data_IF_270957701487
#
_entry.id   IF_270957701487
#
_cell.length_a   1.000
_cell.length_b   1.000
_cell.length_c   1.000
_cell.angle_alpha   90.00
_cell.angle_beta   90.00
_cell.angle_gamma   90.00
#
_symmetry.space_group_name_H-M   'P 1'
#
loop_
_entity.id
_entity.type
_entity.pdbx_description
1 polymer ?
#
# COMPACT_ATOMS: atom_id res chain seq x y z
N UNK A 1 -16.79 21.47 -5.83
CA UNK A 1 -17.23 20.07 -5.97
C UNK A 1 -18.30 19.59 -5.14
N UNK A 2 -19.38 18.72 -5.83
CA UNK A 2 -20.27 18.47 -4.57
C UNK A 2 -20.06 17.43 -3.86
N UNK A 3 -20.79 16.74 -2.74
CA UNK A 3 -20.61 16.17 -1.80
C UNK A 3 -20.15 14.52 -2.39
N UNK A 4 -20.99 13.97 -3.82
CA UNK A 4 -21.07 12.72 -4.49
C UNK A 4 -20.03 12.71 -5.13
N UNK A 5 -19.69 13.70 -5.85
CA UNK A 5 -18.25 13.74 -6.61
C UNK A 5 -16.79 13.53 -5.75
N UNK A 6 -17.01 14.21 -4.39
CA UNK A 6 -15.88 13.83 -3.64
C UNK A 6 -16.24 12.52 -2.89
N UNK A 7 -17.12 12.06 -2.70
CA UNK A 7 -17.40 10.78 -2.43
C UNK A 7 -16.69 9.51 -2.95
N UNK A 8 -17.24 9.83 -4.37
CA UNK A 8 -17.07 9.00 -5.29
C UNK A 8 -15.13 9.20 -5.72
N UNK A 9 -14.92 10.10 -5.80
CA UNK A 9 -13.09 10.41 -5.43
C UNK A 9 -12.43 9.81 -4.64
N UNK A 10 -13.27 9.98 -3.23
CA UNK A 10 -12.29 8.99 -1.70
C UNK A 10 -12.20 7.81 -2.14
N UNK A 11 -13.78 7.30 -2.87
CA UNK A 11 -13.98 6.02 -2.05
C UNK A 11 -13.17 5.22 -3.56
N UNK A 12 -13.41 5.80 -5.37
CA UNK A 12 -12.89 5.08 -6.39
C UNK A 12 -11.29 4.11 -5.88
N UNK A 13 -11.19 3.27 -6.14
CA UNK A 13 -10.55 2.36 -6.27
C UNK A 13 -10.28 1.52 -4.99
N UNK A 14 -10.71 1.89 -3.89
CA UNK A 14 -10.54 1.31 -2.57
C UNK A 14 -11.37 -0.49 -2.59
N UNK A 15 -10.87 -1.30 -1.76
CA UNK A 15 -11.30 -2.60 -1.89
C UNK A 15 -12.56 -2.32 -0.56
N UNK A 16 -12.33 -1.84 0.62
CA UNK A 16 -13.59 -1.48 1.25
C UNK A 16 -12.87 0.10 1.92
N UNK A 17 -14.45 0.38 2.64
CA UNK A 17 -14.73 1.77 2.99
C UNK A 17 -15.46 1.34 4.77
N UNK A 18 -14.90 1.48 5.98
CA UNK A 18 -15.54 1.47 7.12
C UNK A 18 -15.66 2.53 8.03
N UNK A 19 -16.69 3.55 7.95
CA UNK A 19 -18.37 3.01 7.06
C UNK A 19 -18.58 4.46 5.92
N UNK A 20 -18.70 3.87 4.90
CA UNK A 20 -19.13 4.88 3.70
C UNK A 20 -20.37 5.74 4.12
N UNK A 21 -21.26 5.76 4.65
CA UNK A 21 -22.30 6.21 5.67
C UNK A 21 -21.97 7.25 6.55
N UNK A 22 -20.87 6.99 7.13
CA UNK A 22 -19.84 8.30 8.47
C UNK A 22 -19.28 8.96 7.11
N UNK A 23 -18.39 8.93 6.31
CA UNK A 23 -17.72 9.71 5.42
C UNK A 23 -18.60 10.62 4.91
N UNK A 24 -19.83 9.97 4.28
CA UNK A 24 -21.09 10.55 3.49
C UNK A 24 -21.37 12.17 4.43
N UNK A 25 -21.89 11.43 5.62
CA UNK A 25 -22.32 12.76 7.08
C UNK A 25 -21.03 13.80 6.94
N UNK A 26 -19.76 13.56 7.23
CA UNK A 26 -18.94 14.01 7.61
C UNK A 26 -18.38 15.00 5.93
N UNK A 27 -18.85 14.77 4.98
CA UNK A 27 -18.66 15.72 3.81
C UNK A 27 -20.24 16.06 3.77
N UNK A 28 -21.24 15.93 3.87
CA UNK A 28 -22.41 16.90 4.10
C UNK A 28 -22.77 17.83 5.35
N UNK A 29 -21.74 17.60 6.18
CA UNK A 29 -21.42 18.60 7.35
C UNK A 29 -20.87 19.62 6.72
N UNK A 30 -20.37 19.84 5.36
CA UNK A 30 -18.88 20.72 4.98
C UNK A 30 -17.27 20.42 5.58
N UNK A 31 -17.76 19.34 6.83
CA UNK A 31 -16.32 18.90 7.37
C UNK A 31 -15.03 19.10 6.67
N UNK A 32 -13.58 19.66 6.95
CA UNK A 32 -12.59 19.72 6.58
C UNK A 32 -12.30 18.43 7.19
N UNK A 33 -11.16 17.05 6.28
CA UNK A 33 -11.27 16.10 6.29
C UNK A 33 -9.60 15.95 6.85
N UNK A 34 -9.54 15.13 7.94
CA UNK A 34 -7.92 15.06 8.06
C UNK A 34 -8.01 13.37 8.21
N UNK A 35 -6.65 13.13 7.20
CA UNK A 35 -6.72 11.54 7.11
C UNK A 35 -5.10 11.57 6.96
N UNK A 36 -4.62 9.96 7.19
CA UNK A 36 -3.53 9.70 7.13
C UNK A 36 -3.09 8.47 6.42
N UNK A 37 -1.62 8.30 6.16
CA UNK A 37 -1.06 7.08 6.16
C UNK A 37 0.31 6.66 7.19
N UNK A 38 0.33 5.50 8.03
CA UNK A 38 1.14 5.69 8.73
C UNK A 38 2.15 4.29 7.85
N UNK A 39 3.46 4.84 7.15
CA UNK A 39 4.40 3.98 6.36
C UNK A 39 5.17 3.43 6.99
N UNK A 40 5.86 2.05 7.43
CA UNK A 40 6.97 1.42 7.89
C UNK A 40 8.24 1.34 6.94
N UNK A 41 9.16 2.45 7.18
CA UNK A 41 10.50 2.54 5.98
C UNK A 41 11.23 1.29 6.26
N UNK A 42 10.59 0.30 5.21
CA UNK A 42 11.24 -1.51 5.10
C UNK A 42 12.27 -1.59 3.72
N UNK A 43 12.70 -0.83 3.24
CA UNK A 43 13.60 -0.76 2.11
C UNK A 43 12.94 -0.48 0.78
N UNK A 44 13.50 -0.87 -0.59
CA UNK A 44 12.93 -0.02 -1.95
C UNK A 44 11.60 0.26 -1.78
N UNK A 45 11.07 1.00 -2.69
CA UNK A 45 9.46 1.37 -3.02
C UNK A 45 8.98 0.27 -3.97
N UNK A 46 7.97 -0.81 -4.15
CA UNK A 46 7.32 -1.95 -4.79
C UNK A 46 6.46 -1.16 -5.66
N UNK A 47 5.99 -1.40 -6.70
CA UNK A 47 4.51 -1.43 -7.43
C UNK A 47 3.27 -1.60 -6.35
N UNK A 48 3.52 -2.71 -5.61
CA UNK A 48 2.42 -2.66 -4.57
C UNK A 48 2.05 -1.79 -3.91
N UNK A 49 3.11 -0.74 -3.59
CA UNK A 49 2.87 0.63 -2.68
C UNK A 49 2.54 1.46 -3.99
N UNK A 50 2.62 1.60 -5.28
CA UNK A 50 2.02 2.41 -5.83
C UNK A 50 0.40 2.57 -5.93
N UNK A 51 -0.12 1.86 -5.04
CA UNK A 51 -1.89 1.15 -5.05
C UNK A 51 -2.36 2.30 -3.74
N UNK A 52 -1.14 2.51 -2.68
CA UNK A 52 -1.70 3.53 -1.66
C UNK A 52 -1.21 4.76 -2.21
N UNK A 53 0.11 4.63 -2.72
CA UNK A 53 0.39 5.83 -2.69
C UNK A 53 -0.47 6.90 -3.69
N UNK A 54 -1.06 6.35 -5.16
CA UNK A 54 -1.97 7.14 -5.51
C UNK A 54 -3.17 7.38 -5.17
N UNK A 55 -3.69 6.30 -4.60
CA UNK A 55 -4.77 6.50 -3.60
C UNK A 55 -4.85 7.64 -2.61
N UNK A 56 -3.21 7.96 -1.91
CA UNK A 56 -3.04 9.07 -0.97
C UNK A 56 -2.31 10.71 -1.51
N UNK A 57 -2.25 10.32 -3.05
CA UNK A 57 -2.30 11.58 -4.19
C UNK A 57 -3.80 11.93 -4.20
N UNK A 58 -4.78 11.16 -4.73
CA UNK A 58 -5.90 11.49 -4.94
C UNK A 58 -6.63 12.15 -3.75
N UNK A 59 -6.19 11.60 -2.61
CA UNK A 59 -6.94 12.24 -1.27
C UNK A 59 -6.47 14.05 -0.96
N UNK A 60 -5.22 14.02 -1.41
CA UNK A 60 -4.30 15.29 -1.20
C UNK A 60 -5.42 15.84 -2.42
N UNK A 61 -5.38 15.81 -3.71
CA UNK A 61 -5.53 16.18 -4.59
C UNK A 61 -7.14 16.72 -4.38
N UNK A 62 -7.93 15.91 -3.81
CA UNK A 62 -9.80 16.39 -3.97
C UNK A 62 -9.78 17.23 -1.74
N UNK A 63 -8.36 17.63 -1.61
CA UNK A 63 -8.54 18.44 -0.67
C UNK A 63 -8.84 17.61 0.72
N UNK A 64 -8.14 16.69 0.92
CA UNK A 64 -8.29 15.81 2.53
C UNK A 64 -6.41 16.59 2.77
N UNK A 65 -6.65 17.25 3.84
CA UNK A 65 -5.29 17.61 4.90
C UNK A 65 -4.69 16.58 5.53
N UNK A 66 -3.93 15.34 4.42
CA UNK A 66 -3.73 14.27 4.86
C UNK A 66 -2.52 14.15 5.69
N UNK A 67 -1.96 13.76 6.16
CA UNK A 67 -0.70 13.48 7.15
C UNK A 67 0.11 11.76 6.55
N UNK A 68 1.37 12.53 6.19
CA UNK A 68 2.59 11.18 5.85
C UNK A 68 3.10 10.66 7.64
N UNK A 69 2.89 9.73 8.32
CA UNK A 69 3.58 9.36 10.01
C UNK A 69 4.70 8.20 9.11
N UNK A 70 5.44 8.56 9.25
CA UNK A 70 6.94 7.92 8.88
C UNK A 70 6.94 7.16 10.27
N UNK A 71 6.29 5.68 10.09
CA UNK A 71 6.17 5.03 11.10
C UNK A 71 8.06 4.20 11.99
N UNK A 72 8.57 4.90 11.59
CA UNK A 72 10.39 4.71 11.94
C UNK A 72 10.19 3.98 13.50
N UNK A 73 9.29 3.95 14.64
CA UNK A 73 9.48 3.71 15.78
C UNK A 73 8.69 1.98 15.46
N UNK A 74 7.81 2.05 14.56
CA UNK A 74 7.19 0.75 14.27
C UNK A 74 7.98 -0.33 13.79
N UNK A 75 8.84 0.52 12.22
CA UNK A 75 9.80 -0.18 11.81
C UNK A 75 10.81 -0.97 12.67
N UNK A 76 11.20 -0.02 13.50
CA UNK A 76 12.16 -0.53 14.58
C UNK A 76 11.69 -1.58 15.44
N UNK A 77 10.70 -1.58 16.01
CA UNK A 77 9.87 -3.17 16.77
C UNK A 77 9.89 -3.97 15.75
N UNK A 78 9.58 -3.99 14.70
CA UNK A 78 9.31 -4.92 13.15
C UNK A 78 10.57 -5.45 12.67
N UNK A 79 11.89 -4.95 13.62
CA UNK A 79 12.89 -5.09 12.78
C UNK A 79 13.11 -4.87 11.36
N UNK A 80 13.14 -4.19 10.56
CA UNK A 80 13.16 -3.28 9.80
C UNK A 80 14.46 -3.11 9.78
N UNK A 81 15.44 -3.64 8.04
CA UNK A 81 15.95 -2.62 8.10
C UNK A 81 17.32 -3.32 9.05
N UNK A 82 17.15 -4.65 9.64
CA UNK A 82 18.13 -4.67 10.71
C UNK A 82 17.88 -4.18 11.91
N UNK A 83 16.73 -3.17 12.24
CA UNK A 83 16.00 -3.29 13.40
C UNK A 83 17.41 -1.48 14.02
N UNK A 84 17.91 -1.21 12.57
CA UNK A 84 18.83 0.03 12.82
C UNK A 84 17.66 1.16 12.45
N UNK A 85 18.15 2.26 13.61
CA UNK A 85 17.10 3.60 13.09
C UNK A 85 17.62 4.15 12.35
N UNK A 86 18.89 4.28 12.47
CA UNK A 86 19.44 5.10 11.05
C UNK A 86 19.09 4.85 9.91
N UNK A 87 19.00 3.43 9.68
CA UNK A 87 18.43 2.82 8.17
C UNK A 87 17.35 3.03 8.30
N UNK A 88 16.67 3.17 9.04
CA UNK A 88 15.33 3.47 8.90
C UNK A 88 14.72 4.34 8.49
N UNK A 89 15.68 5.92 9.30
CA UNK A 89 15.41 7.62 9.25
C UNK A 89 15.84 7.54 7.55
N UNK A 90 16.82 6.78 6.95
CA UNK A 90 16.97 6.97 5.72
C UNK A 90 16.02 7.13 4.78
N UNK A 91 15.67 5.44 5.04
CA UNK A 91 14.28 4.78 4.11
C UNK A 91 13.32 5.53 4.12
N UNK A 92 12.72 6.41 5.43
CA UNK A 92 11.95 7.54 5.62
C UNK A 92 12.00 8.67 4.62
N UNK A 93 13.42 9.24 4.85
CA UNK A 93 13.49 10.26 3.34
C UNK A 93 13.52 9.87 2.31
N UNK A 94 14.17 8.69 1.67
CA UNK A 94 13.82 8.27 0.39
C UNK A 94 11.99 8.12 0.24
N UNK A 95 11.40 7.70 0.94
CA UNK A 95 10.21 7.58 0.48
C UNK A 95 9.54 8.84 0.20
N UNK A 96 9.81 9.58 0.96
CA UNK A 96 9.40 11.23 0.45
C UNK A 96 9.72 11.35 -0.85
N UNK A 97 10.47 10.92 -1.37
CA UNK A 97 11.33 11.46 -2.99
C UNK A 97 10.36 10.19 -3.50
N UNK A 98 10.17 8.87 -2.82
CA UNK A 98 9.43 8.19 -4.31
C UNK A 98 8.01 9.16 -4.20
N UNK A 99 7.24 9.27 -2.89
CA UNK A 99 5.95 10.31 -3.55
C UNK A 99 6.09 11.58 -4.07
N UNK A 100 7.58 12.39 -4.12
CA UNK A 100 7.45 13.58 -5.02
C UNK A 100 7.65 12.90 -6.44
N UNK A 101 8.08 11.68 -6.78
CA UNK A 101 8.35 11.73 -7.76
C UNK A 101 7.38 11.00 -8.37
N UNK A 102 6.19 10.35 -7.76
CA UNK A 102 5.02 9.70 -7.88
C UNK A 102 3.83 11.37 -8.43
N UNK A 103 4.32 12.32 -7.94
CA UNK A 103 3.48 13.21 -8.79
C UNK A 103 2.77 13.82 -6.79
N UNK A 104 2.72 13.29 -6.00
CA UNK A 104 2.17 14.16 -4.70
C UNK A 104 3.02 15.38 -4.24
N UNK A 105 2.14 16.12 -4.06
CA UNK A 105 2.25 17.72 -3.44
C UNK A 105 2.68 17.72 -2.16
N UNK A 106 4.02 17.29 -2.10
CA UNK A 106 4.34 16.90 -0.37
C UNK A 106 4.12 18.33 0.37
N UNK A 107 4.37 19.63 -0.29
CA UNK A 107 4.11 20.86 -0.06
C UNK A 107 2.50 20.92 0.86
N UNK A 108 1.63 19.98 0.42
CA UNK A 108 -0.14 19.83 1.12
C UNK A 108 0.35 18.90 2.19
N UNK A 109 0.96 18.33 2.34
CA UNK A 109 1.41 17.37 3.47
C UNK A 109 1.84 17.32 4.67
N UNK A 110 1.26 17.03 5.80
CA UNK A 110 1.96 17.31 6.59
C UNK A 110 2.81 16.14 6.99
N UNK A 111 3.74 16.16 7.24
CA UNK A 111 4.94 15.13 7.40
C UNK A 111 5.08 15.01 9.06
N UNK A 112 4.82 14.06 9.42
CA UNK A 112 5.22 13.68 11.02
C UNK A 112 6.22 12.45 11.44
N UNK A 113 7.41 12.80 11.98
CA UNK A 113 7.87 11.38 12.31
C UNK A 113 7.50 10.95 13.44
N UNK A 114 7.32 9.68 13.84
CA UNK A 114 7.35 8.50 14.74
C UNK A 114 8.29 9.26 16.19
N UNK A 115 9.37 9.52 15.49
CA UNK A 115 10.56 9.90 16.40
C UNK A 115 10.38 11.08 17.78
N UNK A 116 9.41 12.30 16.78
CA UNK A 116 9.13 13.10 17.78
C UNK A 116 7.62 13.07 18.49
N UNK A 117 6.89 12.25 17.57
CA UNK A 117 5.77 11.50 18.87
C UNK A 117 5.91 10.68 20.14
N UNK A 118 7.16 9.53 19.99
CA UNK A 118 7.38 8.93 20.55
C UNK A 118 8.51 9.56 22.15
N UNK A 119 8.55 10.85 22.07
CA UNK A 119 9.32 12.00 22.77
C UNK A 119 8.54 12.84 23.95
N UNK A 120 7.03 11.92 23.64
CA UNK A 120 6.23 12.71 24.21
C UNK A 120 5.55 11.83 25.70
N UNK A 121 5.38 12.53 26.89
CA UNK A 121 4.93 11.42 27.78
C UNK A 121 3.28 11.17 27.57
N UNK A 122 2.15 11.95 27.42
CA UNK A 122 0.80 12.23 26.44
C UNK A 122 0.52 10.90 25.30
N UNK A 123 1.51 11.13 24.28
CA UNK A 123 1.35 9.69 23.58
C UNK A 123 1.52 8.32 24.06
N UNK A 124 2.71 8.25 25.44
CA UNK A 124 2.41 6.84 25.97
C UNK A 124 1.19 6.96 26.67
N UNK A 125 0.59 8.04 27.27
CA UNK A 125 -0.48 7.85 28.19
C UNK A 125 -1.35 7.28 27.40
N UNK A 126 -1.24 7.45 26.11
CA UNK A 126 -2.27 6.74 25.15
C UNK A 126 -2.18 5.85 24.85
N UNK A 127 -0.89 5.33 24.46
CA UNK A 127 -0.89 4.21 24.36
C UNK A 127 -1.50 3.03 25.56
N UNK A 128 -1.38 3.52 26.37
CA UNK A 128 -1.80 2.68 27.36
C UNK A 128 -3.29 2.86 27.91
N UNK A 129 -3.86 3.87 27.36
CA UNK A 129 -5.27 3.82 27.17
C UNK A 129 -6.09 3.09 26.35
N UNK A 130 -4.93 3.39 25.28
CA UNK A 130 -5.41 1.86 24.27
C UNK A 130 -5.32 0.92 24.42
N UNK A 131 -4.36 0.15 25.17
CA UNK A 131 -3.85 -1.07 25.55
C UNK A 131 -4.75 -1.47 26.55
N UNK A 132 -5.31 -0.98 27.40
CA UNK A 132 -6.22 -1.05 28.50
C UNK A 132 -7.71 -1.20 28.30
N UNK A 133 -8.13 -1.21 27.18
CA UNK A 133 -9.41 -1.26 26.51
C UNK A 133 -9.53 -2.41 25.21
N UNK A 134 -8.39 -3.00 25.59
CA UNK A 134 -7.95 -4.24 23.77
C UNK A 134 -7.63 -5.68 24.97
N UNK A 135 -7.96 -6.03 24.56
CA UNK A 135 -7.60 -8.01 25.55
C UNK A 135 -6.48 -8.31 24.45
N UNK A 136 -5.65 -8.63 25.06
CA UNK A 136 -4.90 -9.65 24.76
C UNK A 136 -4.69 -10.82 23.50
N UNK A 137 -6.12 -10.81 23.58
CA UNK A 137 -6.21 -12.02 22.40
C UNK A 137 -6.15 -11.17 21.16
N UNK A 138 -7.17 -10.39 21.25
CA UNK A 138 -7.34 -9.27 20.22
C UNK A 138 -5.76 -8.23 19.52
N UNK A 139 -5.07 -7.84 20.67
CA UNK A 139 -4.12 -7.37 20.35
C UNK A 139 -2.69 -8.95 19.42
N UNK A 140 -2.98 -9.63 20.16
CA UNK A 140 -2.25 -11.43 18.76
C UNK A 140 -2.98 -11.43 17.67
N UNK A 141 -4.42 -11.14 17.42
CA UNK A 141 -4.65 -11.16 16.59
C UNK A 141 -4.37 -10.06 15.25
N UNK A 142 -4.09 -8.68 15.77
CA UNK A 142 -3.83 -7.66 14.80
C UNK A 142 -2.48 -7.91 14.48
N UNK A 143 -1.60 -8.68 15.36
CA UNK A 143 0.03 -8.73 14.69
C UNK A 143 0.40 -8.86 13.22
N UNK A 144 -0.80 -9.73 12.62
CA UNK A 144 -0.45 -9.67 11.30
C UNK A 144 -0.46 -8.99 10.33
N UNK A 145 -1.29 -7.14 10.89
CA UNK A 145 -0.65 -6.06 10.50
C UNK A 145 1.14 -5.72 10.44
N UNK A 146 1.67 -6.11 11.05
CA UNK A 146 3.20 -6.44 10.24
C UNK A 146 3.82 -6.84 9.70
N UNK A 147 2.78 -7.97 9.01
CA UNK A 147 3.66 -8.57 7.72
C UNK A 147 3.69 -10.19 8.40
N UNK A 148 3.69 -10.62 9.83
CA UNK A 148 4.04 -11.53 10.48
C UNK A 148 2.97 -12.30 10.85
N UNK A 149 3.03 -13.98 10.92
CA UNK A 149 1.93 -14.71 11.70
C UNK A 149 2.50 -14.85 12.81
N UNK A 150 0.61 -14.55 13.17
CA UNK A 150 0.73 -14.79 15.38
C UNK A 150 1.32 -15.69 15.77
N UNK A 151 2.13 -17.40 15.15
CA UNK A 151 3.19 -18.29 15.53
C UNK A 151 4.34 -18.22 15.31
N UNK A 152 4.33 -17.03 15.18
CA UNK A 152 6.17 -16.82 15.37
C UNK A 152 6.96 -17.24 16.36
N UNK A 153 7.96 -18.33 16.85
CA UNK A 153 8.48 -18.06 18.10
C UNK A 153 9.16 -17.28 18.69
N UNK A 154 9.60 -15.79 17.87
CA UNK A 154 10.55 -15.11 18.26
C UNK A 154 9.49 -13.65 18.19
N UNK A 155 8.95 -13.73 19.07
CA UNK A 155 7.63 -12.45 19.36
C UNK A 155 8.73 -11.85 20.89
N UNK A 156 9.37 -10.57 20.70
CA UNK A 156 9.57 -10.35 22.21
C UNK A 156 8.32 -9.23 22.00
N UNK A 157 8.49 -8.81 23.56
CA UNK A 157 7.26 -8.04 23.78
C UNK A 157 6.63 -6.81 23.32
N UNK A 158 7.12 -6.21 23.03
CA UNK A 158 7.28 -4.81 22.22
C UNK A 158 6.54 -4.83 20.88
N UNK A 159 6.32 -5.89 20.22
CA UNK A 159 5.50 -6.86 19.10
C UNK A 159 3.89 -6.45 19.15
N UNK A 160 3.80 -6.77 20.39
CA UNK A 160 2.08 -6.77 21.07
C UNK A 160 1.98 -5.50 21.47
N UNK A 161 3.39 -4.55 21.58
CA UNK A 161 2.57 -3.03 21.70
C UNK A 161 2.34 -2.14 20.56
N UNK A 162 2.89 -2.46 19.61
CA UNK A 162 3.06 -2.56 17.91
C UNK A 162 1.42 -2.08 17.63
N UNK A 163 0.58 -2.83 18.03
CA UNK A 163 -1.07 -2.47 17.25
C UNK A 163 -1.55 -1.59 18.28
N UNK A 164 -1.37 -1.11 19.37
CA UNK A 164 -1.53 0.01 20.17
C UNK A 164 -1.05 0.95 20.30
N UNK A 165 0.36 0.97 19.71
CA UNK A 165 1.09 2.60 19.06
C UNK A 165 0.36 2.86 17.85
N UNK A 166 0.02 1.91 16.61
CA UNK A 166 -1.09 1.86 15.77
C UNK A 166 -2.21 2.65 15.75
N UNK A 167 -2.94 2.20 16.72
CA UNK A 167 -4.29 2.69 17.46
C UNK A 167 -4.41 4.02 17.73
N UNK A 168 -2.75 4.39 18.64
CA UNK A 168 -2.94 5.51 19.41
C UNK A 168 -2.48 6.84 18.03
N UNK A 169 -1.69 6.33 17.71
CA UNK A 169 -1.16 7.18 16.33
C UNK A 169 -1.98 8.27 15.70
N UNK A 170 -3.51 7.26 15.30
CA UNK A 170 -5.23 7.53 14.68
C UNK A 170 -5.55 8.10 15.54
N UNK A 171 -5.60 8.32 16.52
CA UNK A 171 -6.19 9.22 18.07
C UNK A 171 -5.31 10.32 18.06
N UNK A 172 -4.37 10.17 18.41
CA UNK A 172 -2.96 11.50 18.69
C UNK A 172 -3.07 12.31 17.67
N UNK A 173 -3.04 11.87 16.51
CA UNK A 173 -3.04 12.91 15.41
C UNK A 173 -4.68 13.36 15.10
N UNK A 174 -5.73 13.05 16.21
CA UNK A 174 -6.93 13.73 15.39
C UNK A 174 -7.33 13.46 13.91
N UNK A 175 -7.68 12.00 13.66
CA UNK A 175 -7.68 11.76 12.70
C UNK A 175 -9.36 11.29 12.31
N UNK A 176 -9.60 11.77 11.23
CA UNK A 176 -11.27 11.88 10.83
C UNK A 176 -11.03 10.44 9.37
N UNK A 177 -9.27 9.96 8.65
CA UNK A 177 -9.49 8.82 7.59
C UNK A 177 -8.40 8.10 8.08
N UNK A 178 -8.58 7.18 7.88
CA UNK A 178 -7.06 6.41 8.03
C UNK A 178 -7.15 5.38 7.30
N UNK A 179 -5.65 5.91 5.90
CA UNK A 179 -5.60 5.16 4.40
C UNK A 179 -4.62 3.77 5.40
N UNK A 180 -4.79 2.51 4.46
CA UNK A 180 -3.90 1.50 4.62
C UNK A 180 -4.13 0.96 3.17
N UNK A 181 -3.51 -0.41 3.45
CA UNK A 181 -3.77 -1.82 2.80
C UNK A 181 -5.05 -2.47 3.45
N UNK A 182 -5.49 -3.72 2.22
CA UNK A 182 -6.49 -4.49 3.50
C UNK A 182 -5.33 -5.24 4.52
N UNK A 183 -4.23 -5.44 4.45
CA UNK A 183 -3.59 -5.88 6.07
C UNK A 183 -3.19 -5.35 6.90
N UNK A 184 -4.07 -3.91 6.30
CA UNK A 184 -4.02 -2.72 8.01
C UNK A 184 -5.33 -3.14 8.72
N UNK A 185 -6.48 -3.28 8.08
CA UNK A 185 -7.20 -3.36 8.13
C UNK A 185 -7.71 -3.70 9.75
N UNK A 186 -7.25 -4.70 10.26
CA UNK A 186 -7.25 -4.80 11.66
C UNK A 186 -7.07 -4.34 12.91
N UNK A 187 -5.42 -3.23 12.63
CA UNK A 187 -5.19 -1.76 13.69
C UNK A 187 -7.05 -1.11 13.38
N UNK A 188 -6.97 -0.76 12.20
CA UNK A 188 -8.16 0.48 12.22
C UNK A 188 -9.22 0.33 12.48
N UNK A 189 -10.06 -1.32 12.42
CA UNK A 189 -11.08 -1.91 13.04
C UNK A 189 -11.16 -1.42 14.39
N UNK A 190 -9.87 -2.19 15.04
CA UNK A 190 -9.45 -2.00 16.67
C UNK A 190 -9.63 -0.18 16.86
N UNK A 191 -9.34 0.32 16.45
CA UNK A 191 -9.75 1.62 16.35
C UNK A 191 -11.24 2.03 16.33
N UNK A 192 -11.94 1.85 15.40
CA UNK A 192 -13.48 1.94 15.32
C UNK A 192 -13.85 1.66 16.33
N UNK A 193 -13.35 0.35 17.28
CA UNK A 193 -14.42 -0.09 18.05
C UNK A 193 -14.05 0.48 19.51
N UNK A 194 -12.61 1.39 19.43
CA UNK A 194 -12.07 1.54 20.90
C UNK A 194 -12.42 3.08 20.94
N UNK A 195 -12.83 3.77 19.74
CA UNK A 195 -12.44 5.12 19.88
C UNK A 195 -13.71 6.13 21.00
N UNK A 196 -14.79 5.55 21.28
CA UNK A 196 -15.38 5.80 22.32
C UNK A 196 -15.22 5.97 23.58
N UNK A 197 -14.60 4.64 23.80
CA UNK A 197 -14.04 4.41 24.84
C UNK A 197 -12.63 4.91 25.61
N UNK A 198 -12.11 5.56 25.39
CA UNK A 198 -10.85 5.88 24.75
C UNK A 198 -11.33 7.96 24.69
N UNK A 199 -12.54 7.99 24.23
CA UNK A 199 -12.71 9.73 24.70
C UNK A 199 -12.39 10.43 23.21
N UNK A 200 -12.31 9.58 21.74
CA UNK A 200 -12.23 10.02 20.63
C UNK A 200 -13.37 9.85 19.63
N UNK A 201 -13.38 10.28 18.88
CA UNK A 201 -14.40 10.23 17.49
C UNK A 201 -13.70 9.10 16.74
N UNK A 202 -15.05 8.41 15.90
CA UNK A 202 -14.67 6.78 15.13
C UNK A 202 -13.79 7.38 14.18
N UNK A 203 -13.17 7.08 13.35
CA UNK A 203 -12.24 7.35 12.19
C UNK A 203 -13.22 6.56 11.15
N UNK A 204 -12.62 7.14 9.94
CA UNK A 204 -13.43 5.90 8.70
C UNK A 204 -12.10 5.76 8.48
N UNK A 205 -11.97 3.87 8.20
CA UNK A 205 -11.18 3.38 7.22
C UNK A 205 -11.00 3.29 5.70
N UNK A 206 -9.90 4.16 5.38
CA UNK A 206 -9.82 3.34 3.77
C UNK A 206 -8.83 2.51 3.17
N UNK A 207 -9.15 1.09 2.69
CA UNK A 207 -8.46 0.13 2.80
C UNK A 207 -8.23 -0.20 0.85
N UNK A 208 -6.91 0.12 0.78
CA UNK A 208 -6.89 -0.45 -0.84
C UNK A 208 -6.32 -1.69 -0.97
N UNK A 209 -6.70 -2.68 -1.73
CA UNK A 209 -6.08 -3.45 -2.44
C UNK A 209 -4.67 -3.85 -2.41
N UNK A 210 -4.65 -5.49 -2.20
CA UNK A 210 -3.20 -5.64 -2.00
C UNK A 210 -2.80 -6.30 -3.30
N UNK A 211 -1.57 -6.20 -4.30
CA UNK A 211 -1.02 -6.35 -5.11
C UNK A 211 -0.32 -7.63 -4.71
N UNK A 212 -0.72 -8.90 -5.08
CA UNK A 212 0.43 -10.43 -4.99
C UNK A 212 1.37 -10.29 -6.03
N UNK A 213 2.30 -11.24 -5.25
CA UNK A 213 3.70 -11.10 -5.75
C UNK A 213 3.81 -11.54 -7.46
N UNK A 214 5.06 -12.13 -7.68
CA UNK A 214 4.31 -12.18 -9.23
C UNK A 214 5.08 -13.82 -9.28
N UNK A 215 5.35 -15.00 -8.43
CA UNK A 215 4.96 -16.37 -8.55
C UNK A 215 3.36 -16.66 -8.00
N UNK A 216 2.50 -15.24 -8.39
CA UNK A 216 1.04 -15.61 -8.24
C UNK A 216 0.40 -16.39 -6.71
N UNK A 217 -0.76 -17.19 -6.70
CA UNK A 217 -0.73 -17.80 -5.50
C UNK A 217 -0.71 -19.35 -5.93
N UNK A 218 -0.07 -19.52 -7.29
CA UNK A 218 0.05 -21.19 -7.52
C UNK A 218 -0.94 -21.87 -7.51
N UNK A 219 -0.89 -23.00 -6.31
CA UNK A 219 -2.07 -24.04 -6.66
C UNK A 219 -2.89 -24.08 -5.65
N UNK A 220 -2.81 -22.88 -4.57
CA UNK A 220 -3.91 -22.61 -3.39
C UNK A 220 -5.04 -22.24 -4.22
N UNK A 221 -6.51 -23.09 -3.29
CA UNK A 221 -7.67 -23.12 -4.07
C UNK A 221 -7.84 -21.48 -3.61
N UNK A 222 -8.34 -20.51 -4.45
CA UNK A 222 -8.28 -19.63 -4.42
C UNK A 222 -10.12 -19.07 -3.54
N UNK A 223 -10.77 -19.99 -3.56
CA UNK A 223 -12.43 -19.74 -3.00
C UNK A 223 -12.43 -20.29 -1.51
N UNK A 224 -10.75 -20.69 -1.24
CA UNK A 224 -10.75 -21.32 0.27
C UNK A 224 -9.87 -19.99 0.73
N UNK A 225 -9.17 -19.35 0.17
CA UNK A 225 -7.79 -18.37 0.89
C UNK A 225 -8.50 -17.47 2.27
N UNK A 226 -7.48 -18.14 3.47
CA UNK A 226 -7.80 -16.88 3.85
C UNK A 226 -6.95 -15.81 4.17
N UNK A 227 -7.81 -14.41 4.80
CA UNK A 227 -6.97 -13.47 5.24
C UNK A 227 -5.43 -13.22 5.31
N UNK A 228 -5.55 -14.54 6.24
CA UNK A 228 -3.56 -14.53 6.35
C UNK A 228 -2.92 -14.80 5.44
N UNK A 229 -3.40 -16.20 4.88
CA UNK A 229 -2.67 -16.40 3.25
C UNK A 229 -2.72 -15.19 2.10
N UNK A 230 -3.75 -14.23 2.02
CA UNK A 230 -3.77 -13.39 1.63
C UNK A 230 -2.67 -12.59 1.40
N UNK A 231 -2.03 -12.35 2.53
CA UNK A 231 -1.53 -11.30 3.24
C UNK A 231 0.22 -12.30 2.70
N UNK A 232 0.12 -13.24 2.96
CA UNK A 232 1.45 -14.41 2.76
C UNK A 232 1.87 -13.89 1.28
N UNK A 233 0.96 -14.04 0.28
CA UNK A 233 0.92 -14.16 -1.29
C UNK A 233 1.22 -12.51 -1.55
N UNK A 234 0.68 -11.71 -0.90
CA UNK A 234 1.15 -9.97 -0.96
C UNK A 234 2.58 -10.01 -1.58
N UNK A 235 2.99 -9.02 -2.85
CA UNK A 235 4.18 -8.60 -3.49
C UNK A 235 4.78 -8.40 -2.13
N UNK A 236 6.15 -8.74 -2.08
CA UNK A 236 6.69 -8.58 -0.58
C UNK A 236 8.33 -8.06 -1.19
N UNK A 237 9.09 -7.12 -1.06
CA UNK A 237 10.33 -6.58 -1.10
C UNK A 237 11.15 -7.70 -0.48
N UNK A 238 11.00 -8.82 0.84
CA UNK A 238 12.06 -9.73 0.94
C UNK A 238 12.25 -10.73 0.00
N UNK A 239 11.14 -11.27 -1.21
CA UNK A 239 11.53 -11.72 -2.44
C UNK A 239 11.61 -10.39 -3.54
N UNK A 240 12.56 -10.22 -3.82
CA UNK A 240 13.33 -9.32 -5.08
C UNK A 240 12.89 -9.63 -6.28
N UNK A 241 12.78 -11.31 -6.61
CA UNK A 241 12.80 -11.95 -7.84
C UNK A 241 10.97 -11.81 -8.21
N UNK A 242 10.19 -12.10 -6.98
CA UNK A 242 8.62 -11.53 -7.23
C UNK A 242 8.19 -10.41 -7.13
N UNK A 243 9.24 -9.47 -6.84
CA UNK A 243 8.56 -7.92 -6.26
C UNK A 243 9.50 -7.48 -7.60
N UNK A 244 8.58 -6.06 -8.28
CA UNK A 244 9.39 -5.04 -9.18
C UNK A 244 9.35 -3.81 -8.08
N UNK A 245 10.36 -3.59 -8.34
CA UNK A 245 10.85 -2.03 -7.68
C UNK A 245 10.45 -0.60 -8.81
N UNK A 246 10.06 0.51 -8.08
CA UNK A 246 9.83 1.60 -8.59
C UNK A 246 10.83 1.66 -9.64
N UNK A 247 12.25 1.75 -9.11
CA UNK A 247 13.60 1.81 -10.10
C UNK A 247 14.17 0.77 -10.91
N UNK A 248 13.24 -0.33 -10.82
CA UNK A 248 13.67 -1.19 -11.95
C UNK A 248 13.91 -0.85 -13.40
N UNK A 249 14.48 -1.31 -14.00
CA UNK A 249 15.10 -0.57 -15.37
C UNK A 249 13.71 -1.64 -16.56
N UNK A 250 14.00 -1.13 -18.12
CA UNK A 250 13.07 -1.93 -18.43
C UNK A 250 13.35 -3.42 -18.62
N UNK A 251 14.49 -3.79 -18.72
CA UNK A 251 15.11 -5.27 -19.05
C UNK A 251 14.29 -5.71 -17.94
N UNK A 252 14.85 -5.19 -16.26
CA UNK A 252 14.78 -5.89 -15.32
C UNK A 252 13.11 -6.07 -14.91
N UNK A 253 12.06 -5.00 -15.56
CA UNK A 253 10.46 -5.22 -15.01
C UNK A 253 10.60 -6.05 -16.40
N UNK A 254 11.06 -6.16 -17.72
CA UNK A 254 10.45 -7.30 -18.60
C UNK A 254 10.97 -8.51 -18.18
N UNK A 255 12.26 -8.87 -17.60
CA UNK A 255 12.65 -10.23 -16.96
C UNK A 255 11.62 -10.76 -16.41
N UNK A 256 11.54 -10.27 -15.33
CA UNK A 256 10.25 -10.01 -14.09
C UNK A 256 8.95 -10.57 -14.39
N UNK A 257 8.30 -10.14 -15.38
CA UNK A 257 7.33 -10.27 -15.68
C UNK A 257 6.80 -11.29 -17.00
N UNK A 258 7.76 -11.79 -17.47
CA UNK A 258 8.33 -12.91 -18.23
C UNK A 258 7.73 -13.93 -17.52
N UNK A 259 9.11 -14.27 -16.19
CA UNK A 259 8.61 -15.44 -15.46
C UNK A 259 7.78 -15.54 -14.29
N UNK A 260 6.86 -14.21 -14.33
CA UNK A 260 5.86 -14.19 -13.50
C UNK A 260 4.46 -15.53 -13.76
N UNK A 261 4.02 -15.68 -13.08
CA UNK A 261 3.05 -16.66 -12.96
C UNK A 261 1.73 -16.13 -13.79
N UNK A 262 1.26 -16.61 -14.75
CA UNK A 262 0.29 -16.46 -15.82
C UNK A 262 -0.64 -17.36 -16.59
N UNK A 263 -1.54 -17.89 -15.84
CA UNK A 263 -1.88 -19.36 -16.86
C UNK A 263 -2.72 -19.16 -17.32
N UNK A 264 -3.20 -19.22 -18.66
CA UNK A 264 -4.04 -19.67 -19.88
C UNK A 264 -5.53 -19.21 -19.63
N UNK A 265 -6.29 -18.23 -19.41
CA UNK A 265 -7.78 -18.09 -19.26
C UNK A 265 -8.22 -18.36 -17.98
N UNK A 266 -7.51 -17.88 -17.11
CA UNK A 266 -7.76 -17.69 -15.65
C UNK A 266 -6.98 -16.44 -15.30
N UNK A 267 -7.88 -15.33 -14.55
CA UNK A 267 -7.52 -13.93 -14.13
C UNK A 267 -7.27 -14.12 -12.48
N UNK A 268 -7.87 -15.30 -11.92
CA UNK A 268 -7.73 -15.44 -10.26
C UNK A 268 -6.21 -15.83 -10.18
N UNK A 269 -6.07 -15.08 -8.80
CA UNK A 269 -4.42 -15.19 -8.46
C UNK A 269 -3.71 -15.25 -9.50
N UNK A 270 -3.48 -14.41 -10.70
CA UNK A 270 -3.07 -13.71 -11.97
C UNK A 270 -2.21 -12.85 -11.74
N UNK A 271 -0.99 -12.66 -10.98
CA UNK A 271 0.02 -11.25 -10.82
C UNK A 271 -0.36 -10.04 -12.07
N UNK A 272 -0.24 -10.54 -13.48
CA UNK A 272 -0.15 -10.33 -14.71
C UNK A 272 -1.38 -9.06 -14.60
N UNK A 273 -2.99 -10.24 -14.76
CA UNK A 273 -4.03 -9.40 -14.88
C UNK A 273 -4.21 -8.54 -13.60
N UNK A 274 -3.34 -9.02 -11.96
CA UNK A 274 -3.88 -7.70 -11.22
C UNK A 274 -3.25 -6.79 -11.28
N UNK A 275 -2.00 -6.24 -12.11
CA UNK A 275 -1.09 -5.46 -12.49
C UNK A 275 -1.96 -4.31 -13.48
N UNK A 276 -2.58 -5.12 -14.17
CA UNK A 276 -3.93 -4.24 -15.40
C UNK A 276 -4.70 -3.95 -14.41
N UNK A 277 -5.07 -4.68 -13.64
CA UNK A 277 -6.45 -4.14 -12.97
C UNK A 277 -6.42 -2.93 -11.72
N UNK A 278 -5.35 -3.34 -11.53
CA UNK A 278 -5.11 -1.74 -9.84
C UNK A 278 -4.13 -1.16 -10.11
N UNK A 279 -3.35 -1.09 -11.46
CA UNK A 279 -1.94 -0.09 -11.91
C UNK A 279 -2.74 0.77 -13.22
N UNK A 280 -2.79 -0.53 -14.18
CA UNK A 280 -3.09 0.28 -15.74
C UNK A 280 -4.08 0.58 -15.44
N UNK A 281 -5.73 -0.03 -15.54
CA UNK A 281 -7.07 0.35 -15.75
C UNK A 281 -7.27 1.20 -14.30
N UNK A 282 -6.65 1.40 -13.66
CA UNK A 282 -7.12 1.96 -12.58
C UNK A 282 -7.88 3.35 -12.85
N UNK A 283 -8.09 3.80 -13.64
CA UNK A 283 -8.44 5.22 -14.31
C UNK A 283 -9.36 4.96 -15.77
N UNK A 284 -10.30 6.20 -15.54
CA UNK A 284 -10.74 5.63 -16.53
C UNK A 284 -9.67 6.62 -18.33
N UNK A 285 -9.84 6.09 -19.29
CA UNK A 285 -9.50 6.31 -20.60
C UNK A 285 -8.38 6.21 -20.45
N UNK A 286 -7.67 4.48 -19.86
CA UNK A 286 -6.17 3.82 -20.38
C UNK A 286 -6.33 3.10 -21.71
N UNK A 287 -5.61 2.60 -22.02
CA UNK A 287 -5.77 1.81 -23.31
C UNK A 287 -4.41 1.10 -23.36
N UNK A 288 -4.48 -0.44 -23.40
CA UNK A 288 -3.90 -1.05 -23.12
C UNK A 288 -3.50 -1.46 -24.78
N UNK A 289 -2.37 -1.30 -25.22
CA UNK A 289 -2.33 -2.40 -26.29
C UNK A 289 -1.35 -3.66 -26.13
N UNK A 290 -1.87 -4.79 -27.14
CA UNK A 290 -1.75 -6.19 -27.01
C UNK A 290 -1.35 -6.01 -28.63
N UNK A 291 0.03 -6.75 -28.91
CA UNK A 291 0.48 -6.98 -29.93
C UNK A 291 0.13 -8.67 -30.20
N UNK A 292 -0.36 -8.81 -31.07
CA UNK A 292 -0.70 -10.85 -30.91
C UNK A 292 0.29 -11.14 -32.22
N UNK A 293 0.78 -12.42 -32.10
CA UNK A 293 1.63 -13.32 -32.71
C UNK A 293 1.59 -13.13 -34.15
N UNK A 294 0.06 -12.40 -34.19
CA UNK A 294 -0.14 -12.58 -36.07
C UNK A 294 0.03 -11.32 -36.41
N UNK A 295 0.78 -10.56 -35.86
CA UNK A 295 1.17 -8.76 -35.88
C UNK A 295 -0.29 -8.03 -35.49
N UNK A 296 -1.37 -8.71 -35.45
CA UNK A 296 -2.54 -7.58 -35.28
C UNK A 296 -2.40 -7.36 -33.65
N UNK A 297 -2.83 -5.67 -33.80
CA UNK A 297 -3.04 -5.10 -32.06
C UNK A 297 -4.55 -5.02 -31.92
N UNK A 298 -4.22 -5.37 -30.50
CA UNK A 298 -5.72 -5.10 -29.62
C UNK A 298 -5.53 -3.78 -28.43
N UNK A 299 -6.62 -2.71 -28.84
CA UNK A 299 -6.41 -1.91 -28.09
C UNK A 299 -7.79 -2.36 -27.14
N UNK A 300 -7.23 -2.24 -26.00
CA UNK A 300 -8.20 -2.76 -24.78
C UNK A 300 -8.56 -1.57 -23.88
N UNK A 301 -9.70 -1.28 -23.86
CA UNK A 301 -10.52 0.34 -22.57
C UNK A 301 -10.03 0.18 -21.63
N UNK A 302 -10.78 -0.80 -21.32
CA UNK A 302 -11.32 -1.00 -19.68
C UNK A 302 -10.08 -2.69 -19.17
N UNK A 303 -10.44 -2.74 -18.02
CA UNK A 303 -10.18 -4.34 -17.38
C UNK A 303 -11.29 -5.21 -17.40
N UNK A 304 -12.31 -4.78 -17.64
CA UNK A 304 -13.59 -5.95 -17.94
C UNK A 304 -13.28 -6.74 -19.48
N UNK A 305 -13.01 -5.78 -20.25
CA UNK A 305 -12.67 -5.97 -21.51
C UNK A 305 -11.45 -6.92 -21.48
N UNK A 306 -10.38 -6.71 -20.89
CA UNK A 306 -9.09 -7.35 -21.16
C UNK A 306 -9.76 -8.96 -20.58
N UNK A 307 -10.50 -9.14 -19.30
CA UNK A 307 -10.42 -10.03 -18.66
C UNK A 307 -11.68 -10.47 -19.54
N UNK A 308 -12.39 -10.47 -20.26
CA UNK A 308 -13.80 -11.11 -20.96
C UNK A 308 -12.60 -11.92 -22.36
N UNK A 309 -11.70 -11.10 -22.85
CA UNK A 309 -11.00 -11.77 -24.37
C UNK A 309 -9.79 -12.46 -23.44
N UNK A 310 -9.06 -12.20 -22.25
CA UNK A 310 -8.56 -13.35 -21.97
C UNK A 310 -9.06 -14.30 -21.19
N UNK A 311 -10.22 -14.76 -20.38
CA UNK A 311 -10.58 -15.89 -20.49
C UNK A 311 -11.23 -16.32 -21.43
N UNK A 312 -12.04 -15.64 -22.63
CA UNK A 312 -12.15 -16.90 -23.62
C UNK A 312 -11.01 -17.03 -24.43
N UNK A 313 -9.95 -16.61 -24.17
CA UNK A 313 -8.13 -17.11 -24.71
C UNK A 313 -7.93 -16.22 -25.87
N UNK A 314 -8.37 -15.69 -25.94
CA UNK A 314 -8.42 -14.62 -27.59
C UNK A 314 -6.89 -13.59 -26.94
N UNK A 315 -6.37 -13.50 -26.01
CA UNK A 315 -5.14 -13.33 -25.45
C UNK A 315 -4.17 -14.28 -24.97
N UNK A 316 -3.28 -14.16 -25.80
CA UNK A 316 -1.89 -15.30 -24.89
C UNK A 316 -1.34 -14.53 -24.13
N UNK A 317 -0.94 -15.85 -23.14
CA UNK A 317 -0.18 -15.52 -21.53
C UNK A 317 1.04 -14.38 -21.95
N UNK A 318 1.74 -15.09 -23.29
CA UNK A 318 2.90 -14.49 -23.53
C UNK A 318 2.57 -13.05 -23.75
N UNK A 319 1.53 -12.95 -24.46
CA UNK A 319 1.38 -11.81 -25.40
C UNK A 319 1.14 -10.39 -24.33
N UNK A 320 0.17 -10.72 -23.50
CA UNK A 320 -0.44 -9.83 -22.17
C UNK A 320 1.18 -9.61 -21.55
N UNK A 321 1.96 -10.79 -21.09
CA UNK A 321 2.85 -10.28 -20.37
C UNK A 321 4.04 -8.84 -21.30
N UNK A 322 4.05 -9.35 -22.76
CA UNK A 322 5.10 -8.08 -23.09
C UNK A 322 4.01 -7.08 -23.33
N UNK A 323 2.76 -6.59 -23.69
CA UNK A 323 2.57 -5.76 -23.40
C UNK A 323 2.58 -5.07 -21.75
N UNK A 324 2.26 -5.59 -20.76
CA UNK A 324 2.11 -5.18 -19.37
C UNK A 324 3.65 -4.93 -19.48
N UNK A 325 4.54 -5.45 -19.48
CA UNK A 325 6.19 -4.80 -19.40
C UNK A 325 6.30 -3.82 -19.69
N UNK A 326 5.85 -3.65 -21.07
CA UNK A 326 6.38 -2.02 -21.90
C UNK A 326 5.25 -0.64 -20.70
N UNK A 327 4.08 -1.10 -20.89
CA UNK A 327 3.06 -0.30 -20.45
C UNK A 327 3.32 0.19 -19.03
N UNK A 328 4.38 -1.07 -18.27
CA UNK A 328 4.41 -0.55 -16.86
C UNK A 328 5.93 0.02 -16.48
N UNK A 329 6.48 -0.53 -17.82
CA UNK A 329 8.04 0.13 -18.03
C UNK A 329 7.90 1.61 -18.49
N UNK A 330 6.67 2.19 -19.32
CA UNK A 330 6.28 3.74 -19.53
C UNK A 330 5.77 4.05 -18.11
N UNK A 331 4.82 3.77 -17.40
CA UNK A 331 3.86 3.90 -16.39
C UNK A 331 5.86 4.23 -15.05
N UNK A 332 6.21 3.79 -15.21
CA UNK A 332 7.37 3.98 -14.06
C UNK A 332 8.54 5.08 -14.43
N UNK A 333 8.41 5.03 -16.22
CA UNK A 333 9.49 6.49 -16.51
C UNK A 333 9.96 7.03 -15.77
N UNK A 334 8.81 8.25 -15.43
CA UNK A 334 8.85 9.67 -14.98
C UNK A 334 9.24 9.70 -13.18
N UNK A 335 8.94 8.38 -12.61
CA UNK A 335 9.91 7.71 -11.36
C UNK A 335 11.25 7.66 -11.86
N UNK A 336 11.80 7.04 -12.62
CA UNK A 336 13.23 6.52 -12.39
C UNK A 336 13.74 7.67 -12.91
N UNK A 337 13.31 9.20 -13.89
CA UNK A 337 13.50 10.03 -14.80
C UNK A 337 13.70 11.18 -13.46
N UNK A 338 12.47 11.37 -12.57
CA UNK A 338 13.01 12.00 -11.36
C UNK A 338 14.51 11.65 -10.16
N UNK A 339 14.71 10.15 -9.81
CA UNK A 339 15.60 9.74 -9.79
C UNK A 339 17.08 10.02 -10.35
N UNK A 340 16.83 9.94 -11.32
CA UNK A 340 17.99 10.48 -11.85
C UNK A 340 18.66 11.46 -11.76
N UNK A 341 17.64 12.75 -12.46
CA UNK A 341 17.70 13.96 -12.38
C UNK A 341 17.78 14.65 -10.61
N UNK A 342 17.61 14.09 -9.50
CA UNK A 342 18.02 14.69 -8.61
C UNK A 342 18.84 13.70 -7.31
N UNK A 343 20.17 14.63 -7.34
CA UNK A 343 21.28 13.78 -6.84
C UNK A 343 21.08 13.52 -5.10
N UNK A 344 20.06 13.88 -4.60
CA UNK A 344 19.76 13.51 -3.22
C UNK A 344 19.08 12.19 -3.14
N UNK A 345 17.99 12.50 -3.85
CA UNK A 345 17.24 11.07 -3.92
C UNK A 345 17.66 9.70 -4.79
N UNK A 346 18.54 10.02 -5.45
CA UNK A 346 19.49 8.95 -6.35
C UNK A 346 20.90 8.80 -5.17
N UNK A 347 21.13 9.72 -4.42
CA UNK A 347 21.80 8.92 -3.51
C UNK A 347 21.49 8.00 -2.26
N UNK A 348 19.79 8.47 -1.96
CA UNK A 348 19.39 7.70 -0.88
C UNK A 348 18.65 6.44 -1.38
N UNK A 349 18.77 6.26 -2.65
CA UNK A 349 18.60 4.84 -3.27
C UNK A 349 19.03 4.07 -3.18
N UNK A 350 20.88 4.88 -4.20
CA UNK A 350 22.28 3.87 -3.61
C UNK A 350 22.40 3.11 -2.28
N UNK A 351 21.92 3.99 -1.27
CA UNK A 351 22.77 3.34 0.51
C UNK A 351 21.29 2.67 0.68
N UNK A 352 19.65 2.59 -0.08
CA UNK A 352 19.18 1.51 0.28
C UNK A 352 19.44 0.18 -0.52
N UNK A 353 19.80 0.30 -1.97
CA UNK A 353 20.00 -0.93 -3.16
C UNK A 353 21.19 -1.89 -1.90
N UNK A 354 22.03 -1.16 -0.96
CA UNK A 354 23.15 -2.35 -0.48
C UNK A 354 22.74 -2.41 0.93
N UNK A 355 21.49 -2.23 1.32
CA UNK A 355 21.00 -2.64 2.57
C UNK A 355 20.26 -3.81 2.35
N UNK A 356 20.60 -4.79 3.39
CA UNK A 356 20.08 -5.77 3.83
C UNK A 356 18.48 -5.83 4.23
N UNK A 357 17.74 -6.38 2.85
CA UNK A 357 16.40 -5.77 3.69
C UNK A 357 15.51 -7.43 4.67
N UNK A 358 15.21 -7.18 5.75
CA UNK A 358 15.45 -7.70 6.65
C UNK A 358 13.59 -8.32 6.68
N UNK A 359 12.82 -9.39 6.65
CA UNK A 359 11.39 -9.60 6.61
C UNK A 359 10.69 -9.45 7.94
#
# INVERSE_FOLDING_TARGET
MDVEDKLRLITTGLEEVITESRLRFMLEEGRRLRGYIGVEPSGLFSIGWLIWAEKFKELVDVGVDMVLLEATWHAWINDKLGGDLGNIRICAEYIEHCLRAIGVDIGRVELVKADSMVGYPDYWALVLKVAKNLSLARVKRAITIMGRRSSEARMDFSKLIYPCMQVADIFYLNLDLCLGGMDQRRAHVLAIEIAEKVGYRKPVALHTPLLIGLSGIGRMDVTSISEEDWISVKMSKSKPETCIFIHDDEDTIRSKIRKAYCPPKDVRGNPITEICRLLLFRRDGYRLRVERRNAMYLEIESYGELESLYVKGEIHPLDLKEAVAEALAEKLKPIRDYFNRNSSAYKLLKVLENMTVTR
#
